data_IF_251722450496
#
_entry.id   IF_251722450496
#
_cell.length_a   1.000
_cell.length_b   1.000
_cell.length_c   1.000
_cell.angle_alpha   90.00
_cell.angle_beta   90.00
_cell.angle_gamma   90.00
#
_symmetry.space_group_name_H-M   'P 1'
#
loop_
_entity.id
_entity.type
_entity.pdbx_description
1 polymer ?
#
# COMPACT_ATOMS: atom_id res chain seq x y z
N UNK A 1 3.83 9.88 31.75
CA UNK A 1 2.76 9.63 30.49
C UNK A 1 3.71 9.70 28.90
N UNK A 2 4.23 10.60 28.64
CA UNK A 2 4.79 10.51 27.38
C UNK A 2 6.12 9.36 27.49
N UNK A 3 6.17 9.20 28.95
CA UNK A 3 7.82 8.78 29.16
C UNK A 3 6.96 6.52 28.93
N UNK A 4 5.92 6.81 29.39
CA UNK A 4 5.38 5.19 29.40
C UNK A 4 4.74 4.65 27.94
N UNK A 5 4.89 5.57 27.07
CA UNK A 5 4.55 5.34 25.43
C UNK A 5 5.50 4.47 25.15
N UNK A 6 6.66 5.67 24.61
CA UNK A 6 7.91 5.10 24.49
C UNK A 6 8.61 3.64 25.39
N UNK A 7 8.51 3.85 26.52
CA UNK A 7 8.97 2.42 27.45
C UNK A 7 7.65 0.93 26.88
N UNK A 8 6.84 1.09 26.91
CA UNK A 8 5.68 0.20 26.28
C UNK A 8 6.39 -0.36 24.81
N UNK A 9 6.17 0.62 24.22
CA UNK A 9 6.69 0.17 22.93
C UNK A 9 8.11 -0.40 22.74
N UNK A 10 8.71 -0.08 23.40
CA UNK A 10 10.28 -1.26 23.58
C UNK A 10 9.80 -2.98 23.77
N UNK A 11 9.13 -2.27 24.57
CA UNK A 11 8.45 -3.93 25.00
C UNK A 11 7.16 -4.75 24.21
N UNK A 12 6.88 -4.19 23.63
CA UNK A 12 5.49 -4.38 22.96
C UNK A 12 5.74 -5.45 21.88
N UNK A 13 6.70 -4.98 20.89
CA UNK A 13 7.34 -5.78 19.83
C UNK A 13 8.87 -5.11 19.01
N UNK A 14 9.09 -5.94 18.75
CA UNK A 14 9.82 -5.18 17.04
C UNK A 14 9.24 -4.63 16.40
N UNK A 15 9.49 -3.31 15.17
CA UNK A 15 9.00 -3.53 14.22
C UNK A 15 9.16 -4.43 13.32
N UNK A 16 8.30 -4.53 12.57
CA UNK A 16 8.01 -5.63 11.77
C UNK A 16 7.65 -5.50 10.45
N UNK A 17 7.82 -5.72 9.82
CA UNK A 17 6.37 -5.47 8.47
C UNK A 17 7.23 -6.69 7.51
N UNK A 18 5.79 -7.30 7.10
CA UNK A 18 6.02 -8.57 5.96
C UNK A 18 5.83 -8.12 4.74
N UNK A 19 7.42 -7.84 4.61
CA UNK A 19 8.41 -8.17 2.95
C UNK A 19 7.44 -8.61 1.83
N UNK A 20 6.89 -9.81 2.04
CA UNK A 20 5.69 -10.52 0.60
C UNK A 20 4.57 -8.94 0.37
N UNK A 21 4.85 -8.12 1.62
CA UNK A 21 3.29 -7.53 1.59
C UNK A 21 3.49 -5.97 1.17
N UNK A 22 4.74 -5.85 0.83
CA UNK A 22 4.90 -4.15 0.77
C UNK A 22 5.01 -4.48 -1.11
N UNK A 23 4.06 -2.90 -0.95
CA UNK A 23 3.46 -2.48 -2.29
C UNK A 23 4.29 -1.26 -3.14
N UNK A 24 5.14 -0.72 -2.58
CA UNK A 24 5.57 0.45 -2.75
C UNK A 24 7.35 0.50 -2.05
N UNK A 25 8.06 0.63 -2.26
CA UNK A 25 9.70 0.56 -1.60
C UNK A 25 10.52 -0.75 -1.76
N UNK A 26 11.44 -0.39 -1.03
CA UNK A 26 12.70 -1.49 -1.05
C UNK A 26 12.36 -1.67 0.70
N UNK A 27 12.13 -2.76 1.69
CA UNK A 27 12.92 -2.83 2.57
C UNK A 27 14.34 -2.67 3.26
N UNK A 28 15.11 -2.72 2.19
CA UNK A 28 16.32 -2.42 2.14
C UNK A 28 16.95 -1.04 2.44
N UNK A 29 15.95 0.05 2.12
CA UNK A 29 15.69 1.41 1.94
C UNK A 29 14.94 1.86 2.85
N UNK A 30 14.71 0.97 3.97
CA UNK A 30 13.96 1.83 5.11
C UNK A 30 14.34 1.43 6.44
N UNK A 31 14.67 2.22 7.36
CA UNK A 31 14.89 2.44 8.74
C UNK A 31 14.01 2.87 9.17
N UNK A 32 14.46 2.12 10.79
CA UNK A 32 13.49 2.42 12.19
C UNK A 32 14.29 3.76 12.54
N UNK A 33 15.49 3.79 12.61
CA UNK A 33 16.18 4.39 13.26
C UNK A 33 15.71 5.76 12.90
N UNK A 34 15.80 6.20 11.31
CA UNK A 34 15.68 7.31 10.95
C UNK A 34 13.94 7.88 10.66
N UNK A 35 13.00 6.69 11.39
CA UNK A 35 11.76 7.36 11.89
C UNK A 35 11.00 7.39 9.99
N UNK A 36 11.41 6.57 9.22
CA UNK A 36 11.04 6.42 7.78
C UNK A 36 9.54 6.16 7.73
N UNK A 37 8.41 6.74 7.61
CA UNK A 37 7.43 6.80 7.21
C UNK A 37 6.82 5.72 6.41
N UNK A 38 5.89 5.05 6.60
CA UNK A 38 5.46 4.03 5.93
C UNK A 38 3.96 4.35 6.68
N UNK A 39 3.11 4.02 4.97
CA UNK A 39 1.87 3.75 4.55
C UNK A 39 1.45 2.38 4.67
N UNK A 40 0.03 2.27 4.86
CA UNK A 40 -1.03 0.70 4.82
C UNK A 40 -1.99 1.33 3.67
N UNK A 41 -2.54 0.19 2.40
CA UNK A 41 -3.17 0.62 1.75
C UNK A 41 -4.01 -0.53 1.61
N UNK A 42 -5.15 -0.88 1.32
CA UNK A 42 -6.30 -1.80 1.27
C UNK A 42 -6.32 -1.97 -0.37
N UNK A 43 -5.71 -2.64 -1.17
CA UNK A 43 -5.37 -2.67 -2.25
C UNK A 43 -6.56 -3.06 -3.27
N UNK A 44 -6.79 -4.38 -2.72
CA UNK A 44 -8.20 -4.61 -2.96
C UNK A 44 -9.90 -3.20 -3.35
N UNK A 45 -9.47 -2.59 -2.32
CA UNK A 45 -10.82 -1.44 -2.29
C UNK A 45 -10.30 -0.57 -3.13
N UNK A 46 -8.88 -0.18 -3.46
CA UNK A 46 -8.18 0.83 -4.41
C UNK A 46 -9.18 -0.24 -6.28
N UNK A 47 -8.40 -0.89 -6.05
CA UNK A 47 -8.36 -1.42 -7.35
C UNK A 47 -9.92 -1.45 -7.81
N UNK A 48 -10.66 -1.72 -6.88
CA UNK A 48 -12.20 -1.96 -7.65
C UNK A 48 -12.67 -0.48 -7.66
N UNK A 49 -11.85 0.46 -7.71
CA UNK A 49 -12.11 2.06 -8.04
C UNK A 49 -11.33 2.48 -9.36
N UNK A 50 -10.31 1.43 -9.60
CA UNK A 50 -9.85 1.29 -11.25
C UNK A 50 -10.66 1.86 -12.26
N UNK A 51 -10.16 2.13 -13.34
CA UNK A 51 -11.33 2.39 -14.54
C UNK A 51 -11.35 1.14 -15.06
N UNK A 52 -10.16 0.15 -15.63
CA UNK A 52 -9.78 -0.85 -16.17
C UNK A 52 -10.67 -1.79 -15.55
N UNK A 53 -10.56 -2.17 -14.02
CA UNK A 53 -11.75 -3.11 -13.36
C UNK A 53 -12.59 -3.16 -13.15
N UNK A 54 -13.63 -1.62 -13.29
CA UNK A 54 -14.98 -1.44 -13.45
C UNK A 54 -15.21 -1.67 -15.09
N UNK A 55 -14.18 -1.72 -16.10
CA UNK A 55 -14.59 -2.35 -17.02
C UNK A 55 -14.93 -3.90 -17.39
N UNK A 56 -13.73 -4.62 -16.71
CA UNK A 56 -13.90 -5.62 -16.74
C UNK A 56 -15.22 -6.19 -15.87
N UNK A 57 -15.63 -5.60 -14.72
CA UNK A 57 -16.87 -6.06 -14.15
C UNK A 57 -18.04 -5.73 -15.64
N UNK A 58 -18.07 -4.69 -16.23
CA UNK A 58 -19.22 -3.57 -17.09
C UNK A 58 -19.05 -4.99 -18.13
N UNK A 59 -17.77 -5.33 -18.73
CA UNK A 59 -18.04 -5.95 -19.61
C UNK A 59 -18.35 -7.37 -19.60
N UNK A 60 -18.05 -7.90 -18.44
CA UNK A 60 -18.44 -9.35 -18.09
C UNK A 60 -17.05 -9.84 -18.26
N UNK A 61 -15.72 -9.43 -18.30
CA UNK A 61 -14.82 -9.97 -19.37
C UNK A 61 -14.59 -10.93 -18.41
N UNK A 62 -14.17 -12.34 -18.61
CA UNK A 62 -13.72 -13.69 -18.34
C UNK A 62 -12.13 -13.86 -17.58
N UNK A 63 -12.03 -14.38 -16.37
CA UNK A 63 -10.54 -14.70 -16.29
C UNK A 63 -10.25 -15.76 -17.30
N UNK A 64 -8.60 -15.03 -17.86
CA UNK A 64 -8.29 -15.76 -18.41
C UNK A 64 -7.98 -15.74 -19.77
N UNK A 65 -9.35 -14.76 -19.82
CA UNK A 65 -9.41 -14.48 -21.34
C UNK A 65 -8.28 -12.98 -22.01
N UNK A 66 -8.14 -12.74 -22.92
CA UNK A 66 -6.87 -11.84 -23.35
C UNK A 66 -7.66 -10.30 -22.48
N UNK A 67 -9.22 -10.38 -22.72
CA UNK A 67 -9.36 -8.71 -22.19
C UNK A 67 -9.60 -8.41 -21.14
N UNK A 68 -9.44 -9.87 -20.49
CA UNK A 68 -9.14 -9.80 -19.13
C UNK A 68 -7.55 -9.47 -18.50
N UNK A 69 -6.92 -9.83 -19.25
CA UNK A 69 -5.60 -9.81 -18.84
C UNK A 69 -4.94 -8.20 -19.43
N UNK A 70 -5.42 -7.64 -20.24
CA UNK A 70 -5.47 -6.76 -21.46
C UNK A 70 -5.66 -5.41 -19.86
N UNK A 71 -7.00 -5.74 -19.42
CA UNK A 71 -7.66 -4.46 -18.40
C UNK A 71 -6.84 -4.82 -16.83
N UNK A 72 -6.27 -6.06 -16.85
CA UNK A 72 -5.94 -6.22 -15.43
C UNK A 72 -4.37 -5.76 -15.48
N UNK A 73 -3.75 -5.69 -16.50
CA UNK A 73 -2.54 -4.84 -16.77
C UNK A 73 -2.65 -3.81 -16.83
N UNK A 74 -3.42 -3.22 -17.54
CA UNK A 74 -3.92 -1.53 -17.13
C UNK A 74 -3.77 -1.33 -15.67
N UNK A 75 -4.66 -2.03 -15.25
CA UNK A 75 -5.02 -1.52 -13.62
C UNK A 75 -4.04 -1.44 -12.70
N UNK A 76 -3.15 -2.60 -13.13
CA UNK A 76 -1.38 -2.42 -12.22
C UNK A 76 -0.77 -1.49 -12.26
N UNK A 77 -0.70 -1.13 -13.60
CA UNK A 77 0.32 0.45 -14.06
C UNK A 77 -0.33 1.44 -13.47
N UNK A 78 -1.66 1.43 -13.41
CA UNK A 78 -2.41 2.81 -12.80
C UNK A 78 -2.22 2.82 -11.32
N UNK A 79 -2.50 1.29 -10.80
CA UNK A 79 -2.23 1.48 -9.12
C UNK A 79 -0.67 1.66 -8.71
N UNK A 80 0.09 0.93 -9.37
CA UNK A 80 1.26 1.59 -9.68
C UNK A 80 1.82 3.15 -9.54
N UNK A 81 1.14 3.81 -10.27
CA UNK A 81 1.23 4.81 -10.63
C UNK A 81 0.90 5.52 -9.59
N UNK A 82 -0.30 5.75 -8.90
CA UNK A 82 -1.13 5.66 -7.76
C UNK A 82 0.32 5.70 -6.50
N UNK A 83 0.07 4.83 -6.09
CA UNK A 83 1.15 4.27 -4.93
C UNK A 83 2.85 5.50 -5.22
N UNK A 84 3.01 5.51 -6.12
CA UNK A 84 4.25 6.19 -6.79
C UNK A 84 4.00 7.68 -6.23
N UNK A 85 3.30 7.98 -6.95
CA UNK A 85 2.98 9.35 -6.57
C UNK A 85 2.43 9.77 -5.04
N UNK A 86 1.82 8.99 -4.58
CA UNK A 86 0.99 9.59 -3.02
C UNK A 86 2.83 9.53 -2.29
N UNK A 87 3.33 8.16 -2.61
CA UNK A 87 4.77 8.19 -1.56
C UNK A 87 5.43 9.18 -1.75
N UNK A 88 5.66 10.01 -3.25
CA UNK A 88 6.91 11.52 -3.50
C UNK A 88 6.39 11.89 -2.88
N UNK A 89 4.74 12.67 -2.63
CA UNK A 89 4.27 13.67 -1.96
C UNK A 89 4.22 13.80 -0.77
N UNK A 90 4.01 12.39 -0.15
CA UNK A 90 3.86 12.42 1.62
C UNK A 90 5.05 11.84 1.96
N UNK A 91 6.42 11.31 1.28
CA UNK A 91 8.02 10.57 1.46
C UNK A 91 7.43 9.83 2.26
N UNK A 92 6.53 8.97 1.64
CA UNK A 92 6.76 7.44 1.95
C UNK A 92 7.94 6.98 1.63
N UNK A 93 8.50 5.80 2.53
CA UNK A 93 9.65 4.84 2.10
C UNK A 93 8.84 3.27 1.83
N UNK A 94 8.13 3.05 2.39
CA UNK A 94 7.08 1.99 1.94
C UNK A 94 5.68 2.10 2.22
N UNK A 95 5.17 1.48 1.29
CA UNK A 95 3.44 1.43 0.93
C UNK A 95 3.46 -0.33 1.50
N UNK A 96 2.50 -0.91 2.31
CA UNK A 96 2.50 -2.04 2.63
C UNK A 96 1.32 -2.37 2.52
N UNK A 97 0.35 -3.83 2.53
CA UNK A 97 -0.72 -4.18 2.21
C UNK A 97 -1.32 -4.06 4.07
N UNK A 98 -2.35 -3.67 4.03
CA UNK A 98 -3.08 -3.42 5.76
C UNK A 98 -2.88 -5.23 5.90
N UNK A 99 -2.40 -4.46 7.46
CA UNK A 99 -1.75 -5.67 7.69
C UNK A 99 -0.14 -6.34 7.48
N UNK A 100 -0.11 -5.67 7.17
CA UNK A 100 1.58 -6.19 6.97
C UNK A 100 2.56 -5.06 8.09
N UNK A 101 2.30 -4.45 8.52
CA UNK A 101 2.95 -3.57 9.24
C UNK A 101 2.58 -4.11 10.96
N UNK A 102 3.50 -4.53 12.12
CA UNK A 102 3.47 -4.75 13.21
C UNK A 102 4.53 -3.83 13.80
N UNK A 103 4.24 -3.13 15.09
CA UNK A 103 4.97 -2.77 16.08
C UNK A 103 5.59 -1.29 15.60
N UNK A 104 5.04 -0.97 14.17
CA UNK A 104 5.41 0.49 14.23
C UNK A 104 4.30 1.70 13.44
N UNK A 105 4.89 2.65 13.23
CA UNK A 105 3.75 3.88 13.42
C UNK A 105 3.71 3.94 11.84
N UNK A 106 2.30 4.14 10.78
CA UNK A 106 2.18 4.35 9.61
C UNK A 106 0.77 5.02 9.54
N UNK A 107 0.52 5.21 8.26
CA UNK A 107 -0.70 6.17 7.72
C UNK A 107 -1.22 5.31 6.89
N UNK A 108 -2.93 5.12 6.96
CA UNK A 108 -3.73 4.31 6.40
C UNK A 108 -4.18 5.33 5.04
N UNK A 109 -3.74 4.99 3.85
CA UNK A 109 -3.85 5.98 2.77
C UNK A 109 -4.66 5.68 1.75
N UNK A 110 -5.56 4.34 1.76
CA UNK A 110 -6.58 3.54 0.75
C UNK A 110 -7.37 5.16 0.30
N UNK A 111 -7.87 5.95 1.44
CA UNK A 111 -8.70 6.55 0.69
C UNK A 111 -8.12 7.80 -0.34
N UNK A 112 -7.28 8.29 -0.03
CA UNK A 112 -6.01 8.82 -0.79
C UNK A 112 -5.79 8.56 -1.71
N UNK A 113 -5.45 7.32 -2.06
CA UNK A 113 -5.27 6.28 -3.32
C UNK A 113 -6.45 6.33 -4.70
N UNK A 114 -7.63 5.99 -3.71
CA UNK A 114 -8.84 6.11 -4.66
C UNK A 114 -9.09 7.57 -4.96
N UNK A 115 -8.84 8.61 -4.38
CA UNK A 115 -8.87 10.29 -4.65
C UNK A 115 -8.21 10.19 -5.91
N UNK A 116 -6.96 9.50 -5.94
CA UNK A 116 -5.92 9.93 -6.49
C UNK A 116 -5.85 9.16 -7.88
N UNK A 117 -6.81 8.07 -8.17
CA UNK A 117 -6.99 7.11 -9.52
C UNK A 117 -7.15 8.49 -10.72
#
# INVERSE_FOLDING_TARGET
MKFLIPFLLLFASHPNIDMRLIKYGAISNFSTERGDKVAVVDSKSVYAKLPSVILIRREGAKKGSSRYYELMQKATKNYKRVLKNIAAKNSFVLIVERGGVVGYEYEEITLECIKAI
#
